data_IF_974070612228
#
_entry.id   IF_974070612228
#
_cell.length_a   1.000
_cell.length_b   1.000
_cell.length_c   1.000
_cell.angle_alpha   90.00
_cell.angle_beta   90.00
_cell.angle_gamma   90.00
#
_symmetry.space_group_name_H-M   'P 1'
#
loop_
_entity.id
_entity.type
_entity.pdbx_description
1 polymer ?
#
# COMPACT_ATOMS: atom_id res chain seq x y z
N UNK A 1 -12.21 -37.54 16.41
CA UNK A 1 -12.67 -37.60 14.89
C UNK A 1 -13.24 -36.57 14.33
N UNK A 2 -12.78 -35.52 14.07
CA UNK A 2 -12.93 -34.44 13.25
C UNK A 2 -11.58 -34.03 12.85
N UNK A 3 -10.79 -34.25 12.34
CA UNK A 3 -9.56 -33.72 11.63
C UNK A 3 -9.96 -32.79 10.52
N UNK A 4 -10.50 -31.41 10.72
CA UNK A 4 -11.14 -30.65 9.56
C UNK A 4 -9.53 -30.02 9.04
N UNK A 5 -9.20 -30.30 7.43
CA UNK A 5 -8.43 -30.39 6.24
C UNK A 5 -7.80 -29.28 6.49
N UNK A 6 -6.72 -29.96 7.49
CA UNK A 6 -5.27 -28.50 6.79
C UNK A 6 -5.67 -27.97 5.35
N UNK A 7 -6.23 -27.29 5.34
CA UNK A 7 -6.64 -26.40 4.12
C UNK A 7 -5.43 -25.95 3.40
N UNK A 8 -4.73 -27.14 2.27
CA UNK A 8 -3.44 -26.65 1.42
C UNK A 8 -3.98 -25.50 0.76
N UNK A 9 -3.43 -24.48 1.16
CA UNK A 9 -3.46 -23.06 0.82
C UNK A 9 -3.18 -23.16 -0.66
N UNK A 10 -4.43 -23.13 -1.55
CA UNK A 10 -3.95 -23.26 -3.08
C UNK A 10 -3.36 -22.19 -3.54
N UNK A 11 -3.09 -22.57 -5.06
CA UNK A 11 -2.16 -21.71 -5.45
C UNK A 11 -2.97 -20.13 -5.99
N UNK A 12 -4.25 -20.38 -5.99
CA UNK A 12 -5.32 -19.28 -6.02
C UNK A 12 -5.39 -18.13 -5.05
N UNK A 13 -4.59 -18.62 -3.73
CA UNK A 13 -5.03 -17.93 -2.28
C UNK A 13 -3.83 -17.15 -2.75
N UNK A 14 -2.42 -17.79 -3.61
CA UNK A 14 -1.36 -16.78 -3.27
C UNK A 14 -1.31 -15.52 -4.44
N UNK A 15 -1.80 -15.73 -5.29
CA UNK A 15 -2.79 -15.17 -6.51
C UNK A 15 -3.21 -13.61 -6.22
N UNK A 16 -4.32 -14.23 -5.08
CA UNK A 16 -5.36 -13.52 -4.66
C UNK A 16 -4.75 -12.80 -3.41
N UNK A 17 -3.90 -12.39 -2.86
CA UNK A 17 -2.99 -11.49 -1.98
C UNK A 17 -1.85 -11.15 -2.69
N UNK A 18 -1.59 -11.29 -4.07
CA UNK A 18 -0.70 -10.74 -4.54
C UNK A 18 -1.86 -9.66 -5.39
N UNK A 19 -3.16 -10.14 -5.81
CA UNK A 19 -4.02 -8.72 -6.23
C UNK A 19 -4.52 -7.68 -5.34
N UNK A 20 -4.25 -8.05 -4.30
CA UNK A 20 -4.88 -7.41 -3.15
C UNK A 20 -3.84 -5.97 -3.16
N UNK A 21 -2.61 -6.99 -2.23
CA UNK A 21 -1.22 -6.09 -2.49
C UNK A 21 -1.72 -4.90 -3.25
N UNK A 22 -1.45 -5.25 -4.69
CA UNK A 22 -1.67 -4.35 -5.71
C UNK A 22 -2.65 -3.34 -6.03
N UNK A 23 -3.91 -3.79 -5.60
CA UNK A 23 -5.10 -3.10 -5.21
C UNK A 23 -5.37 -2.12 -4.39
N UNK A 24 -4.30 -2.58 -3.57
CA UNK A 24 -4.51 -1.55 -2.13
C UNK A 24 -3.00 -0.28 -2.49
N UNK A 25 -2.23 -0.68 -3.05
CA UNK A 25 -0.67 0.44 -3.58
C UNK A 25 -1.58 1.20 -5.11
N UNK A 26 -2.71 0.39 -5.54
CA UNK A 26 -3.38 1.32 -6.43
C UNK A 26 -4.47 2.71 -6.10
N UNK A 27 -5.21 2.33 -5.39
CA UNK A 27 -6.42 3.22 -4.91
C UNK A 27 -5.34 4.25 -4.06
N UNK A 28 -4.56 3.86 -3.00
CA UNK A 28 -3.33 5.16 -2.53
C UNK A 28 -2.82 5.83 -3.67
N UNK A 29 -2.27 5.06 -4.74
CA UNK A 29 -1.57 6.38 -5.74
C UNK A 29 -3.06 6.74 -6.70
N UNK A 30 -4.51 6.47 -6.98
CA UNK A 30 -5.25 6.81 -6.99
C UNK A 30 -5.70 8.55 -6.46
N UNK A 31 -6.47 7.97 -5.24
CA UNK A 31 -6.09 8.60 -4.22
C UNK A 31 -5.30 10.40 -4.07
N UNK A 32 -4.32 9.73 -3.85
CA UNK A 32 -2.76 11.09 -4.41
C UNK A 32 -3.67 11.86 -5.34
N UNK A 33 -4.10 11.25 -6.82
CA UNK A 33 -4.24 11.54 -7.64
C UNK A 33 -5.24 12.44 -7.39
N UNK A 34 -6.13 12.35 -7.42
CA UNK A 34 -7.71 12.81 -6.81
C UNK A 34 -6.94 14.02 -5.87
N UNK A 35 -6.44 13.74 -5.11
CA UNK A 35 -6.34 15.15 -3.92
C UNK A 35 -5.25 16.17 -4.61
N UNK A 36 -4.55 15.49 -5.73
CA UNK A 36 -3.62 16.72 -6.53
C UNK A 36 -4.71 17.17 -7.44
N UNK A 37 -5.20 16.74 -8.51
CA UNK A 37 -6.15 16.99 -8.98
C UNK A 37 -7.42 18.23 -8.55
N UNK A 38 -7.86 17.71 -7.38
CA UNK A 38 -8.94 18.73 -6.57
C UNK A 38 -8.09 19.77 -6.28
N UNK A 39 -6.38 19.74 -5.46
CA UNK A 39 -5.65 20.76 -4.74
C UNK A 39 -6.02 21.80 -6.18
N UNK A 40 -5.41 21.53 -7.10
CA UNK A 40 -4.88 21.80 -8.61
C UNK A 40 -6.06 23.02 -9.02
N UNK A 41 -7.41 21.91 -9.05
CA UNK A 41 -8.39 22.85 -9.69
C UNK A 41 -9.29 23.70 -9.09
N UNK A 42 -8.96 23.39 -7.68
CA UNK A 42 -10.69 23.52 -7.01
C UNK A 42 -9.55 25.21 -6.29
N UNK A 43 -8.53 24.79 -5.72
CA UNK A 43 -7.92 25.74 -4.35
C UNK A 43 -7.22 27.23 -5.26
N UNK A 44 -6.75 27.43 -6.68
CA UNK A 44 -5.55 27.97 -7.18
C UNK A 44 -4.53 28.29 -6.56
N UNK A 45 -3.77 27.04 -5.84
CA UNK A 45 -2.98 26.80 -4.78
C UNK A 45 -1.45 27.14 -6.33
N UNK A 46 -0.64 27.80 -6.17
CA UNK A 46 0.65 28.08 -6.65
C UNK A 46 1.88 27.56 -6.40
N UNK A 47 1.39 26.60 -5.23
CA UNK A 47 1.99 25.54 -4.37
C UNK A 47 2.34 24.23 -5.57
N UNK A 48 3.33 24.50 -6.69
CA UNK A 48 3.82 23.76 -7.69
C UNK A 48 4.43 22.52 -7.01
N UNK A 49 5.29 22.61 -5.75
CA UNK A 49 5.84 21.82 -5.14
C UNK A 49 4.89 21.46 -4.17
N UNK A 50 3.83 21.40 -3.61
CA UNK A 50 3.10 20.38 -3.36
C UNK A 50 2.47 19.23 -4.25
N UNK A 51 1.86 20.07 -5.33
CA UNK A 51 0.77 19.14 -6.61
C UNK A 51 2.51 18.33 -7.00
N UNK A 52 3.63 18.69 -7.24
CA UNK A 52 4.82 17.98 -7.71
C UNK A 52 5.09 16.62 -6.77
N UNK A 53 5.02 17.27 -5.20
CA UNK A 53 4.89 15.76 -4.00
C UNK A 53 4.11 15.11 -4.31
N UNK A 54 2.72 15.43 -4.53
CA UNK A 54 1.42 14.39 -4.32
C UNK A 54 1.82 13.35 -5.68
N UNK A 55 2.18 14.09 -6.87
CA UNK A 55 2.23 13.44 -8.07
C UNK A 55 3.26 12.54 -8.22
N UNK A 56 4.55 13.16 -7.35
CA UNK A 56 5.72 11.99 -7.34
C UNK A 56 5.50 10.74 -6.76
N UNK A 57 4.84 10.85 -5.38
CA UNK A 57 4.20 9.83 -4.64
C UNK A 57 3.33 9.01 -4.92
N UNK A 58 2.63 9.24 -6.14
CA UNK A 58 1.22 8.45 -6.56
C UNK A 58 1.90 7.54 -7.39
N UNK A 59 3.24 8.38 -8.49
CA UNK A 59 4.32 7.35 -9.52
C UNK A 59 4.68 6.37 -8.45
N UNK A 60 5.47 6.63 -7.30
CA UNK A 60 5.89 6.31 -6.31
C UNK A 60 5.01 4.85 -6.21
N UNK A 61 3.70 5.06 -5.64
CA UNK A 61 2.54 3.89 -5.23
C UNK A 61 2.39 2.94 -6.73
N UNK A 62 2.48 3.95 -7.35
CA UNK A 62 1.71 3.25 -8.94
C UNK A 62 3.22 2.05 -9.32
N UNK A 63 4.73 2.85 -8.77
CA UNK A 63 5.43 1.52 -9.51
C UNK A 63 5.71 0.72 -8.52
N UNK A 64 5.60 0.86 -7.10
CA UNK A 64 5.32 -0.23 -6.31
C UNK A 64 4.34 -1.48 -6.78
N UNK A 65 2.98 -1.02 -6.98
CA UNK A 65 1.90 -1.92 -7.09
C UNK A 65 2.27 -2.43 -8.67
N UNK A 66 3.34 -2.25 -9.37
CA UNK A 66 4.01 -3.16 -10.53
C UNK A 66 4.56 -3.86 -10.17
N UNK A 67 5.69 -3.43 -8.73
CA UNK A 67 6.56 -4.81 -8.63
C UNK A 67 5.96 -5.84 -7.47
N UNK A 68 4.55 -5.35 -6.80
CA UNK A 68 4.16 -6.25 -6.42
C UNK A 68 3.32 -7.53 -6.79
N UNK A 69 3.56 -7.75 -8.36
CA UNK A 69 3.49 -8.57 -9.06
C UNK A 69 4.61 -10.17 -8.77
N UNK A 70 5.77 -9.36 -8.64
CA UNK A 70 6.26 -10.42 -8.49
C UNK A 70 6.49 -10.86 -6.88
N UNK A 71 6.72 -10.00 -6.23
CA UNK A 71 6.98 -10.32 -5.08
C UNK A 71 6.09 -9.25 -4.15
N UNK A 72 5.00 -9.38 -2.80
CA UNK A 72 4.25 -8.28 -2.50
C UNK A 72 4.44 -8.04 -1.09
N UNK A 73 5.07 -8.78 -0.89
CA UNK A 73 5.96 -7.99 0.89
C UNK A 73 6.51 -6.93 0.66
N UNK A 74 7.93 -6.92 -0.24
CA UNK A 74 8.81 -5.97 -0.17
C UNK A 74 8.39 -4.74 -0.82
N UNK A 75 7.40 -4.65 -1.59
CA UNK A 75 6.53 -3.51 -2.37
C UNK A 75 5.92 -2.72 -1.24
N UNK A 76 5.03 -3.39 -0.35
CA UNK A 76 3.64 -3.08 0.94
C UNK A 76 4.92 -2.29 2.13
N UNK A 77 6.09 -3.23 1.86
CA UNK A 77 6.97 -2.35 3.14
C UNK A 77 7.02 -0.83 3.06
N UNK A 78 7.77 -1.31 1.83
CA UNK A 78 8.62 0.12 1.41
C UNK A 78 7.44 1.19 1.74
N UNK A 79 6.37 0.99 0.78
CA UNK A 79 4.89 1.49 0.44
C UNK A 79 4.11 2.68 1.80
N UNK A 80 4.50 1.17 3.21
CA UNK A 80 3.93 1.71 4.49
C UNK A 80 5.05 2.79 4.63
N UNK A 81 6.83 2.49 4.83
CA UNK A 81 7.58 3.44 4.90
C UNK A 81 7.36 4.90 4.56
N UNK A 82 7.25 4.73 3.33
CA UNK A 82 7.08 5.94 2.24
C UNK A 82 6.17 7.09 2.90
N UNK A 83 5.07 6.45 3.18
CA UNK A 83 3.53 6.73 3.69
C UNK A 83 4.12 7.42 5.18
N UNK A 84 4.35 6.24 5.81
CA UNK A 84 5.31 7.48 7.15
C UNK A 84 6.01 8.24 7.17
N UNK A 85 7.26 8.31 6.43
CA UNK A 85 7.76 9.68 6.12
C UNK A 85 7.35 10.75 5.59
N UNK A 86 6.34 10.24 4.80
CA UNK A 86 5.77 11.68 4.11
C UNK A 86 4.61 12.12 5.25
N UNK A 87 3.66 11.46 6.12
CA UNK A 87 3.33 12.29 7.13
C UNK A 87 3.91 12.59 8.14
N UNK A 88 5.39 12.36 8.60
CA UNK A 88 5.95 12.72 9.58
C UNK A 88 6.97 14.37 9.03
N UNK A 89 6.60 14.36 7.38
CA UNK A 89 7.40 15.53 6.97
C UNK A 89 6.58 16.31 6.75
N UNK A 90 5.14 16.11 6.65
CA UNK A 90 4.13 16.85 6.74
C UNK A 90 3.31 17.66 8.28
N UNK A 91 3.67 16.99 9.02
CA UNK A 91 3.51 17.24 10.24
C UNK A 91 4.71 17.95 10.78
N UNK A 92 6.35 17.56 10.54
CA UNK A 92 6.99 18.98 10.94
C UNK A 92 7.12 20.15 9.78
N UNK A 93 6.29 20.21 9.05
CA UNK A 93 6.47 21.81 7.56
C UNK A 93 4.94 22.25 7.95
N UNK A 94 3.88 21.82 7.64
CA UNK A 94 2.94 22.22 7.89
C UNK A 94 2.07 21.39 8.67
N UNK A 95 1.94 21.69 10.01
CA UNK A 95 1.11 20.97 10.94
C UNK A 95 -0.45 21.28 11.12
N UNK A 96 -0.99 22.72 10.12
CA UNK A 96 -2.21 22.90 10.36
C UNK A 96 -2.85 22.32 9.27
N UNK A 97 -2.53 21.65 8.06
CA UNK A 97 -2.73 20.67 7.05
C UNK A 97 -3.09 18.95 7.81
N UNK A 98 -2.73 18.45 8.87
CA UNK A 98 -2.91 17.47 9.66
C UNK A 98 -3.98 16.90 10.27
N UNK A 99 -4.62 18.24 10.65
CA UNK A 99 -5.99 18.19 10.86
C UNK A 99 -6.95 17.82 9.92
N UNK A 100 -6.82 18.80 8.32
CA UNK A 100 -7.43 18.23 7.65
C UNK A 100 -6.86 16.64 6.62
N UNK A 101 -8.14 16.37 6.61
CA UNK A 101 -7.93 14.71 6.05
C UNK A 101 -7.53 13.70 7.03
N UNK A 102 -7.34 14.11 8.51
CA UNK A 102 -6.83 12.94 9.26
C UNK A 102 -6.84 11.57 9.04
N UNK A 103 -8.09 11.43 9.39
CA UNK A 103 -9.16 10.19 8.93
C UNK A 103 -8.89 9.58 7.66
N UNK A 104 -8.41 9.96 6.31
CA UNK A 104 -8.21 9.35 5.32
C UNK A 104 -6.35 9.14 5.83
N UNK A 105 -5.69 9.65 6.38
CA UNK A 105 -4.01 9.35 6.88
C UNK A 105 -4.35 8.22 7.16
N UNK A 106 -5.71 8.13 8.19
CA UNK A 106 -5.36 6.86 9.60
C UNK A 106 -6.26 5.77 8.42
N UNK A 107 -6.91 5.95 7.45
CA UNK A 107 -7.32 4.65 6.71
C UNK A 107 -6.56 4.42 5.87
N UNK A 108 -5.41 5.16 4.93
CA UNK A 108 -4.33 4.40 4.33
C UNK A 108 -3.41 3.85 5.23
N UNK A 109 -3.01 4.50 6.41
CA UNK A 109 -2.23 3.66 7.29
C UNK A 109 -2.90 2.23 8.02
N UNK A 110 -3.86 2.16 7.94
CA UNK A 110 -4.96 0.77 8.35
C UNK A 110 -4.78 -0.25 7.24
N UNK A 111 -4.60 0.73 5.80
CA UNK A 111 -5.10 -0.58 4.76
C UNK A 111 -3.79 -1.11 4.32
N UNK A 112 -2.38 -0.30 4.30
CA UNK A 112 -1.03 -0.65 4.82
C UNK A 112 -0.98 -1.60 5.33
N UNK A 113 -0.93 -1.82 6.48
CA UNK A 113 -0.59 -2.16 7.67
C UNK A 113 -1.79 -4.13 7.32
N UNK A 114 -2.78 -3.42 6.96
CA UNK A 114 -4.21 -4.77 6.75
C UNK A 114 -3.15 -5.24 5.38
N UNK A 115 -2.79 -4.93 4.42
CA UNK A 115 -1.72 -5.30 3.37
C UNK A 115 -0.47 -5.99 3.71
N UNK A 116 0.06 -5.06 4.66
CA UNK A 116 1.58 -6.04 5.70
C UNK A 116 0.88 -7.64 5.84
N UNK A 117 0.19 -7.63 6.60
CA UNK A 117 -0.45 -8.53 7.13
C UNK A 117 -0.87 -9.55 6.74
N UNK A 118 -1.47 -9.34 5.18
CA UNK A 118 -1.75 -10.19 4.41
C UNK A 118 -0.61 -10.73 3.47
N UNK A 119 0.16 -10.04 2.80
CA UNK A 119 1.84 -9.86 1.96
C UNK A 119 3.01 -10.99 2.84
N UNK A 120 2.44 -11.48 4.63
CA UNK A 120 3.17 -12.04 5.16
C UNK A 120 2.87 -13.14 5.42
N UNK A 121 1.37 -13.03 5.90
CA UNK A 121 0.77 -14.54 5.33
C UNK A 121 1.39 -15.83 4.24
N UNK A 122 1.18 -14.48 3.12
CA UNK A 122 1.57 -15.16 1.59
C UNK A 122 2.90 -15.61 1.67
N UNK A 123 3.80 -14.79 2.57
CA UNK A 123 5.65 -15.13 1.96
C UNK A 123 5.86 -16.47 3.34
N UNK A 124 5.03 -16.79 4.46
CA UNK A 124 4.61 -17.85 5.02
C UNK A 124 4.40 -19.37 4.21
N UNK A 125 3.20 -19.15 3.42
CA UNK A 125 2.46 -20.09 2.89
C UNK A 125 3.40 -20.91 1.78
N UNK A 126 3.98 -19.65 0.74
CA UNK A 126 4.60 -19.93 -0.08
C UNK A 126 5.76 -20.70 0.16
N UNK A 127 6.75 -20.54 1.71
CA UNK A 127 7.82 -20.97 2.06
C UNK A 127 7.55 -22.71 2.27
N UNK A 128 6.59 -23.05 2.94
CA UNK A 128 5.80 -24.19 3.10
C UNK A 128 5.50 -25.20 1.99
N UNK A 129 5.20 -24.66 1.07
CA UNK A 129 4.87 -25.19 -0.34
C UNK A 129 5.93 -25.55 -1.10
N UNK A 130 7.36 -24.59 -1.04
CA UNK A 130 8.44 -25.00 -1.50
C UNK A 130 9.40 -25.97 -0.61
N UNK A 131 9.15 -25.93 0.64
CA UNK A 131 9.38 -27.10 1.44
C UNK A 131 8.83 -28.97 1.00
N UNK A 132 7.78 -28.53 0.92
CA UNK A 132 7.29 -29.93 0.60
C UNK A 132 7.67 -30.73 -1.11
N UNK A 133 7.60 -29.28 -1.81
CA UNK A 133 8.07 -30.21 -3.58
C UNK A 133 9.99 -30.66 -2.88
N UNK A 134 10.24 -30.22 -2.05
CA UNK A 134 11.50 -30.96 -1.93
C UNK A 134 12.05 -32.05 -1.25
N UNK A 135 11.25 -32.48 -0.51
CA UNK A 135 10.96 -33.75 0.03
C UNK A 135 10.76 -35.18 -0.60
#
# INVERSE_FOLDING_TARGET
MTDEPSAALTEGDVDAAARHARAVLLLIAGFQLVGATVLGAGAGVDDRAALGSSVALALAFAGLAAWARREPLPPILVALALWATHVAYIAATAPASMTWGIAVKIGIAALLVHGVRVARAHRVARRALQGERRS
#
